data_IF_446055785861
#
_entry.id   IF_446055785861
#
_cell.length_a   1.000
_cell.length_b   1.000
_cell.length_c   1.000
_cell.angle_alpha   90.00
_cell.angle_beta   90.00
_cell.angle_gamma   90.00
#
_symmetry.space_group_name_H-M   'P 1'
#
loop_
_entity.id
_entity.type
_entity.pdbx_description
1 polymer ?
#
# COMPACT_ATOMS: atom_id res chain seq x y z
N UNK A 1 21.23 -5.64 -28.82
CA UNK A 1 20.75 -4.25 -27.81
C UNK A 1 19.41 -4.63 -27.22
N UNK A 2 19.18 -5.66 -26.34
CA UNK A 2 18.31 -5.49 -25.44
C UNK A 2 17.29 -4.51 -24.62
N UNK A 3 16.54 -3.56 -25.75
CA UNK A 3 15.62 -2.40 -25.20
C UNK A 3 14.29 -3.18 -24.21
N UNK A 4 14.57 -3.31 -23.11
CA UNK A 4 13.88 -2.91 -22.52
C UNK A 4 13.16 -1.67 -22.16
N UNK A 5 12.43 -1.08 -22.87
CA UNK A 5 11.56 0.11 -23.18
C UNK A 5 10.80 0.88 -21.45
N UNK A 6 10.74 0.13 -20.50
CA UNK A 6 10.57 0.96 -19.98
C UNK A 6 11.62 2.11 -19.62
N UNK A 7 11.44 2.98 -19.54
CA UNK A 7 12.07 4.41 -19.20
C UNK A 7 13.19 4.30 -18.21
N UNK A 8 14.55 3.75 -18.51
CA UNK A 8 15.27 3.50 -17.94
C UNK A 8 15.73 4.13 -16.28
N UNK A 9 14.83 3.92 -15.37
CA UNK A 9 14.78 5.05 -14.06
C UNK A 9 15.18 3.03 -13.28
N UNK A 10 15.96 2.84 -12.48
CA UNK A 10 16.10 2.04 -10.99
C UNK A 10 15.74 2.94 -9.82
N UNK A 11 15.06 1.92 -9.39
CA UNK A 11 14.74 3.03 -7.97
C UNK A 11 15.09 1.89 -6.61
N UNK A 12 15.51 3.24 -5.74
CA UNK A 12 16.23 2.83 -4.65
C UNK A 12 15.98 3.81 -3.62
N UNK A 13 15.31 3.02 -2.39
CA UNK A 13 14.99 3.64 -1.38
C UNK A 13 16.34 4.17 -0.38
N UNK A 14 16.07 5.42 0.28
CA UNK A 14 17.14 5.74 1.22
C UNK A 14 16.64 6.29 2.31
N UNK A 15 17.05 5.51 3.55
CA UNK A 15 15.90 6.33 5.27
C UNK A 15 17.91 6.55 5.48
N UNK A 16 17.45 7.72 6.30
CA UNK A 16 18.55 8.18 7.18
C UNK A 16 18.27 7.71 8.69
N UNK A 17 19.86 7.69 9.29
CA UNK A 17 19.44 7.06 10.59
C UNK A 17 19.21 8.07 12.34
N UNK A 18 18.87 9.20 12.04
CA UNK A 18 18.49 10.63 12.37
C UNK A 18 18.40 11.50 12.26
N UNK A 19 17.49 12.43 13.09
CA UNK A 19 17.02 13.69 12.27
C UNK A 19 18.01 14.67 12.02
N UNK A 20 19.54 14.69 12.32
CA UNK A 20 20.46 15.27 12.31
C UNK A 20 21.06 14.81 10.54
N UNK A 21 20.96 13.74 9.79
CA UNK A 21 21.37 13.17 9.06
C UNK A 21 20.34 13.74 7.59
N UNK A 22 19.07 13.61 8.42
CA UNK A 22 18.05 14.06 7.53
C UNK A 22 18.21 15.47 6.05
N UNK A 23 18.66 16.07 7.13
CA UNK A 23 18.93 17.60 6.69
C UNK A 23 20.31 17.24 5.44
N UNK A 24 21.30 16.94 6.32
CA UNK A 24 22.52 16.75 5.32
C UNK A 24 22.14 15.81 4.16
N UNK A 25 21.50 14.84 4.38
CA UNK A 25 21.16 13.96 3.00
C UNK A 25 20.01 14.73 2.67
N UNK A 26 19.13 15.48 2.87
CA UNK A 26 18.29 16.44 1.70
C UNK A 26 19.22 17.39 0.87
N UNK A 27 20.31 17.84 1.68
CA UNK A 27 20.76 18.94 0.94
C UNK A 27 21.99 18.02 -0.20
N UNK A 28 22.47 17.18 0.63
CA UNK A 28 23.64 16.02 -0.52
C UNK A 28 22.68 15.20 -1.87
N UNK A 29 21.19 15.09 -1.58
CA UNK A 29 20.43 14.70 -2.90
C UNK A 29 20.19 15.87 -3.68
N UNK A 30 19.58 16.80 -3.16
CA UNK A 30 19.68 17.70 -3.90
C UNK A 30 20.76 18.18 -4.68
N UNK A 31 21.48 18.35 -4.65
CA UNK A 31 22.91 18.91 -4.78
C UNK A 31 23.34 17.85 -6.10
N UNK A 32 23.46 16.43 -5.38
CA UNK A 32 23.81 15.76 -6.87
C UNK A 32 22.79 15.56 -7.70
N UNK A 33 21.63 15.93 -7.91
CA UNK A 33 20.17 15.85 -8.43
C UNK A 33 20.57 17.43 -9.52
N UNK A 34 20.76 18.62 -8.95
CA UNK A 34 21.29 19.96 -9.56
C UNK A 34 22.88 19.24 -10.43
N UNK A 35 24.14 18.36 -10.22
CA UNK A 35 24.64 17.93 -11.12
C UNK A 35 24.36 17.19 -12.27
N UNK A 36 23.56 16.03 -12.04
CA UNK A 36 23.01 15.28 -12.61
C UNK A 36 21.66 15.12 -12.90
N UNK A 37 21.13 15.25 -14.34
CA UNK A 37 19.97 15.33 -14.79
C UNK A 37 19.02 14.15 -15.22
N UNK A 38 19.88 12.80 -14.90
CA UNK A 38 19.34 11.75 -15.19
C UNK A 38 19.26 11.19 -13.45
N UNK A 39 19.71 11.79 -12.59
CA UNK A 39 19.21 11.75 -11.44
C UNK A 39 17.85 12.47 -10.75
N UNK A 40 16.99 11.44 -10.12
CA UNK A 40 15.66 12.28 -9.57
C UNK A 40 15.81 11.66 -7.91
N UNK A 41 15.41 12.97 -7.34
CA UNK A 41 14.50 12.23 -5.83
C UNK A 41 13.33 12.62 -5.54
N UNK A 42 12.32 11.56 -5.46
CA UNK A 42 10.79 11.82 -4.59
C UNK A 42 10.37 11.36 -3.64
N UNK A 43 9.42 12.09 -2.82
CA UNK A 43 9.70 11.33 -1.32
C UNK A 43 8.11 10.48 -1.55
N UNK A 44 8.06 9.11 -1.63
CA UNK A 44 6.55 8.06 -1.50
C UNK A 44 6.03 8.54 -0.46
N UNK A 45 4.70 9.42 -1.11
CA UNK A 45 3.68 9.90 0.39
C UNK A 45 2.72 8.75 1.10
N UNK A 46 2.82 7.88 0.46
CA UNK A 46 2.48 6.72 0.97
C UNK A 46 3.60 5.95 2.02
N UNK A 47 4.42 5.36 1.94
CA UNK A 47 5.55 5.29 2.51
C UNK A 47 6.48 5.56 3.45
N UNK A 48 6.42 6.96 3.13
CA UNK A 48 7.01 8.24 3.46
C UNK A 48 8.56 7.90 3.45
N UNK A 49 9.16 7.16 2.64
CA UNK A 49 10.15 6.84 1.90
C UNK A 49 10.77 7.56 0.71
N UNK A 50 12.27 8.19 0.92
CA UNK A 50 12.82 9.00 0.14
C UNK A 50 13.49 7.87 -0.94
N UNK A 51 13.22 8.06 -2.47
CA UNK A 51 12.90 7.16 -3.47
C UNK A 51 13.89 8.00 -4.58
N UNK A 52 15.41 7.44 -4.78
CA UNK A 52 16.50 7.91 -5.72
C UNK A 52 15.96 7.18 -7.41
N UNK A 53 16.24 7.45 -8.04
CA UNK A 53 15.61 6.98 -9.13
C UNK A 53 16.88 8.13 -10.13
N UNK A 54 17.61 6.50 -10.89
CA UNK A 54 18.91 6.94 -11.87
C UNK A 54 18.45 5.96 -12.96
N UNK A 55 19.78 6.03 -14.27
CA UNK A 55 20.04 4.84 -14.99
C UNK A 55 20.23 3.40 -14.84
N UNK A 56 20.64 3.19 -13.95
CA UNK A 56 21.08 2.02 -13.51
C UNK A 56 21.59 2.07 -11.69
N UNK A 57 21.69 0.67 -11.95
CA UNK A 57 22.00 -0.07 -10.43
C UNK A 57 23.49 0.85 -9.62
N UNK A 58 24.32 0.36 -10.85
CA UNK A 58 26.26 1.33 -10.51
C UNK A 58 25.57 2.55 -10.63
N UNK A 59 24.90 2.95 -11.28
CA UNK A 59 24.40 4.91 -11.24
C UNK A 59 24.32 4.89 -9.72
N UNK A 60 23.07 4.91 -8.99
CA UNK A 60 23.24 4.48 -7.77
C UNK A 60 23.69 4.09 -6.66
N UNK A 61 24.51 3.21 -7.13
CA UNK A 61 25.38 2.89 -6.21
C UNK A 61 26.29 3.99 -5.82
N UNK A 62 26.69 4.44 -7.35
CA UNK A 62 27.92 5.49 -7.33
C UNK A 62 27.17 6.86 -6.33
N UNK A 63 26.19 7.25 -6.65
CA UNK A 63 25.64 8.52 -5.92
C UNK A 63 25.86 8.42 -4.64
N UNK A 64 25.20 7.23 -4.04
CA UNK A 64 25.28 6.59 -2.39
C UNK A 64 26.44 6.88 -2.01
N UNK A 65 27.64 6.77 -2.52
CA UNK A 65 28.79 6.60 -2.37
C UNK A 65 29.39 7.80 -2.30
N UNK A 66 29.18 8.42 -3.22
CA UNK A 66 29.15 10.71 -3.01
C UNK A 66 28.62 10.79 -1.77
N UNK A 67 27.33 10.19 -1.41
CA UNK A 67 26.56 10.54 -0.69
C UNK A 67 27.14 10.43 1.07
N UNK A 68 27.69 9.50 0.94
CA UNK A 68 28.15 9.03 2.15
C UNK A 68 29.77 9.80 2.37
N UNK A 69 30.50 9.82 1.40
CA UNK A 69 32.08 10.42 1.16
C UNK A 69 31.95 11.88 1.21
N UNK A 70 31.50 12.67 0.64
CA UNK A 70 30.83 13.89 0.10
C UNK A 70 30.52 14.83 1.31
N UNK A 71 29.30 14.27 1.82
CA UNK A 71 28.14 14.54 2.72
C UNK A 71 28.14 14.05 4.28
N UNK A 72 28.89 13.01 4.29
CA UNK A 72 29.25 12.33 5.72
C UNK A 72 27.83 11.77 6.28
N UNK A 73 26.66 11.20 5.54
CA UNK A 73 25.49 10.83 5.78
C UNK A 73 25.68 9.36 5.72
N UNK A 74 24.86 8.79 7.04
CA UNK A 74 24.75 7.43 7.48
C UNK A 74 23.74 7.35 6.96
N UNK A 75 23.05 6.23 5.48
CA UNK A 75 22.00 6.18 5.51
C UNK A 75 21.91 4.92 5.17
N UNK A 76 21.02 4.19 5.58
CA UNK A 76 20.29 2.71 5.60
C UNK A 76 19.78 2.69 3.76
N UNK A 77 19.74 1.96 3.00
CA UNK A 77 19.63 1.81 1.31
C UNK A 77 19.03 0.23 1.09
N UNK A 78 18.12 0.15 0.17
CA UNK A 78 17.47 -0.96 0.27
C UNK A 78 16.09 -0.89 -1.39
N UNK A 79 15.97 -1.94 -1.20
CA UNK A 79 14.81 -1.61 -1.90
C UNK A 79 13.51 -0.75 -1.55
N UNK A 80 12.30 0.23 -2.60
CA UNK A 80 11.72 0.38 -2.31
C UNK A 80 10.27 -0.23 -1.75
N UNK A 81 9.97 -0.25 -0.61
CA UNK A 81 8.85 -0.46 -0.13
C UNK A 81 7.73 -0.68 -0.48
N UNK A 82 7.44 -2.00 -0.44
CA UNK A 82 5.63 -1.85 -1.62
C UNK A 82 4.96 -1.69 -0.98
N UNK A 83 3.97 -1.17 -1.70
CA UNK A 83 2.40 -0.41 -1.30
C UNK A 83 1.64 -1.59 -0.80
N UNK A 84 1.68 -2.32 -0.56
CA UNK A 84 0.19 -3.05 0.47
C UNK A 84 -0.87 -2.53 0.60
N UNK A 85 -2.34 -2.89 0.23
CA UNK A 85 -3.67 -2.73 0.75
C UNK A 85 -4.15 -3.82 1.30
N UNK A 86 -5.40 -3.86 1.66
CA UNK A 86 -6.23 -4.76 2.77
C UNK A 86 -7.58 -4.67 1.50
N UNK A 87 -8.54 -5.60 1.90
CA UNK A 87 -9.18 -5.76 1.58
C UNK A 87 -10.34 -6.85 2.16
N UNK A 88 -11.66 -6.87 2.04
CA UNK A 88 -12.34 -8.19 2.43
C UNK A 88 -12.88 -8.90 1.53
N UNK A 89 -13.30 -10.33 1.78
CA UNK A 89 -13.51 -11.26 0.64
C UNK A 89 -15.29 -11.24 0.33
N UNK A 90 -15.55 -11.78 1.39
CA UNK A 90 -17.54 -11.60 1.40
C UNK A 90 -17.91 -10.87 2.60
N UNK A 91 -19.12 -10.54 2.82
CA UNK A 91 -19.94 -9.85 3.19
C UNK A 91 -20.07 -10.26 4.84
N UNK A 92 -20.09 -9.53 5.70
CA UNK A 92 -20.42 -10.12 7.06
C UNK A 92 -21.23 -9.30 7.66
N UNK A 93 -22.27 -9.39 8.36
CA UNK A 93 -23.09 -9.36 9.33
C UNK A 93 -22.10 -9.24 11.27
N UNK A 94 -21.95 -7.99 11.61
CA UNK A 94 -21.81 -8.23 12.72
C UNK A 94 -21.71 -7.17 13.41
N UNK A 95 -22.24 -7.72 15.04
CA UNK A 95 -22.25 -7.07 16.42
C UNK A 95 -21.58 -6.70 17.22
N UNK A 96 -21.34 -5.32 17.48
CA UNK A 96 -20.21 -5.44 18.82
C UNK A 96 -20.55 -4.55 19.99
N UNK A 97 -20.62 -4.76 20.96
CA UNK A 97 -20.77 -4.19 22.23
C UNK A 97 -20.00 -3.62 22.84
N UNK A 98 -19.88 -2.25 22.87
CA UNK A 98 -18.79 -1.94 24.08
C UNK A 98 -18.98 -1.71 24.98
N UNK A 99 -18.68 -2.12 26.37
CA UNK A 99 -19.29 -1.83 27.68
C UNK A 99 -18.18 -1.74 28.59
N UNK A 100 -17.95 -1.11 29.12
CA UNK A 100 -16.64 -0.23 30.47
C UNK A 100 -17.36 0.07 31.62
N UNK A 101 -16.85 -0.38 32.41
CA UNK A 101 -17.63 -0.05 33.82
C UNK A 101 -16.58 0.51 35.02
N UNK A 102 -16.28 1.30 35.17
CA UNK A 102 -14.95 1.76 35.91
C UNK A 102 -14.85 3.45 36.49
N UNK A 103 -15.86 2.55 38.46
CA UNK A 103 -16.22 3.60 39.25
C UNK A 103 -16.47 5.09 39.51
N UNK A 104 -17.62 5.13 38.53
CA UNK A 104 -17.98 6.35 37.59
C UNK A 104 -19.17 6.41 36.34
N UNK A 105 -19.26 7.20 35.86
CA UNK A 105 -20.03 6.94 34.53
C UNK A 105 -19.57 5.79 33.83
N UNK A 106 -19.98 4.89 33.17
CA UNK A 106 -20.01 3.70 32.59
C UNK A 106 -19.23 4.30 30.85
N UNK A 107 -19.66 3.21 30.50
CA UNK A 107 -19.60 3.72 28.73
C UNK A 107 -20.10 2.22 28.19
N UNK A 108 -21.41 2.38 27.21
CA UNK A 108 -22.00 1.76 26.82
C UNK A 108 -22.21 2.11 25.51
N UNK A 109 -22.01 1.38 24.54
CA UNK A 109 -22.49 1.47 22.98
C UNK A 109 -22.45 0.30 22.33
N UNK A 110 -23.65 -0.20 21.10
CA UNK A 110 -23.51 -1.00 20.69
C UNK A 110 -24.23 -0.86 19.11
N UNK A 111 -23.32 -1.55 18.46
CA UNK A 111 -23.52 -1.27 16.96
C UNK A 111 -23.59 -2.72 16.13
N UNK A 112 -24.43 -2.59 15.41
CA UNK A 112 -24.71 -3.64 14.26
C UNK A 112 -24.42 -3.22 13.08
N UNK A 113 -23.25 -3.63 11.86
CA UNK A 113 -22.98 -3.34 11.00
C UNK A 113 -23.08 -4.66 10.02
N UNK A 114 -23.28 -4.28 8.68
CA UNK A 114 -23.10 -4.93 7.62
C UNK A 114 -21.43 -4.32 6.75
N UNK A 115 -20.83 -5.25 6.93
CA UNK A 115 -19.49 -5.08 5.51
C UNK A 115 -19.36 -6.06 4.72
N UNK A 116 -19.44 -4.88 3.33
CA UNK A 116 -19.91 -6.06 2.10
C UNK A 116 -18.71 -5.75 1.59
N UNK A 117 -17.85 -6.34 0.94
CA UNK A 117 -16.63 -5.49 -0.33
C UNK A 117 -17.37 -5.22 -1.52
N UNK A 118 -16.84 -4.13 -2.54
CA UNK A 118 -17.02 -3.95 -3.69
C UNK A 118 -16.19 -3.80 -4.49
N UNK A 119 -16.47 -3.28 -5.84
CA UNK A 119 -15.44 -3.43 -6.81
C UNK A 119 -14.32 -3.12 -7.28
N UNK A 120 -13.20 -3.32 -7.21
CA UNK A 120 -11.99 -2.80 -7.30
C UNK A 120 -11.89 -1.68 -7.87
N UNK A 121 -11.23 -0.36 -7.08
CA UNK A 121 -11.27 0.89 -7.23
C UNK A 121 -12.76 1.49 -7.08
N UNK A 122 -13.41 1.06 -6.14
CA UNK A 122 -14.77 1.71 -6.08
C UNK A 122 -14.21 2.49 -4.45
N UNK A 123 -13.67 2.24 -3.77
CA UNK A 123 -13.15 2.71 -2.22
C UNK A 123 -13.78 2.10 -1.31
N UNK A 124 -14.11 3.22 -0.15
CA UNK A 124 -14.45 3.54 1.13
C UNK A 124 -16.10 4.20 0.47
N UNK A 125 -17.42 3.66 1.12
CA UNK A 125 -18.56 4.07 1.45
C UNK A 125 -18.89 3.97 2.96
N UNK A 126 -19.80 4.83 3.46
CA UNK A 126 -20.46 4.70 5.15
C UNK A 126 -22.31 4.67 4.63
N UNK A 127 -23.04 4.08 5.20
CA UNK A 127 -24.68 4.53 5.05
C UNK A 127 -25.08 4.07 6.20
N UNK A 128 -25.99 4.95 7.17
CA UNK A 128 -26.75 4.34 7.90
C UNK A 128 -27.92 4.05 7.59
N UNK A 129 -28.30 2.72 7.80
CA UNK A 129 -29.70 2.28 7.52
C UNK A 129 -31.02 2.23 8.93
N UNK A 130 -30.48 3.13 10.10
CA UNK A 130 -31.22 2.87 11.19
C UNK A 130 -32.44 2.95 11.42
N UNK A 131 -33.32 2.30 11.24
CA UNK A 131 -35.11 2.70 11.87
C UNK A 131 -34.82 2.57 12.99
N UNK A 132 -36.31 3.48 13.45
CA UNK A 132 -37.14 3.68 14.73
C UNK A 132 -36.20 3.96 15.91
N UNK A 133 -35.10 5.14 15.31
CA UNK A 133 -33.82 5.89 16.68
C UNK A 133 -33.73 4.88 17.09
N UNK A 134 -33.02 3.51 16.94
CA UNK A 134 -32.23 2.50 17.66
C UNK A 134 -30.90 2.99 18.04
N UNK A 135 -30.22 3.97 17.29
CA UNK A 135 -29.03 4.43 17.39
C UNK A 135 -29.45 6.13 16.95
N UNK A 136 -29.27 7.25 18.31
CA UNK A 136 -29.85 8.43 18.05
C UNK A 136 -28.66 8.95 16.88
N UNK A 137 -29.17 9.97 16.49
CA UNK A 137 -28.43 11.03 14.97
C UNK A 137 -27.19 11.16 15.70
N UNK A 138 -26.98 11.71 16.87
CA UNK A 138 -25.89 12.80 17.23
C UNK A 138 -24.66 11.44 17.63
N UNK A 139 -24.83 9.91 17.40
CA UNK A 139 -23.75 9.26 17.90
C UNK A 139 -23.21 8.65 16.32
N UNK A 140 -24.17 9.08 15.34
CA UNK A 140 -24.01 8.32 14.21
C UNK A 140 -22.48 8.88 13.33
N UNK A 141 -22.08 10.18 13.41
CA UNK A 141 -20.95 10.58 13.31
C UNK A 141 -19.79 9.77 13.95
N UNK A 142 -19.96 9.88 15.11
CA UNK A 142 -19.11 8.50 16.36
C UNK A 142 -18.84 7.59 15.53
N UNK A 143 -19.69 6.92 14.76
CA UNK A 143 -19.75 5.34 14.46
C UNK A 143 -18.78 5.22 13.06
N UNK A 144 -19.00 6.52 12.44
CA UNK A 144 -18.36 7.03 11.17
C UNK A 144 -16.99 7.12 11.48
N UNK A 145 -16.50 7.93 12.25
CA UNK A 145 -15.37 8.27 12.76
C UNK A 145 -14.40 6.83 13.25
N UNK A 146 -14.74 6.12 13.87
CA UNK A 146 -14.70 5.01 14.19
C UNK A 146 -14.34 4.15 13.37
N UNK A 147 -14.65 3.76 12.49
CA UNK A 147 -14.84 3.13 11.24
C UNK A 147 -13.49 3.53 10.35
N UNK A 148 -14.00 5.11 9.94
CA UNK A 148 -12.29 5.77 9.42
C UNK A 148 -10.98 5.63 10.24
N UNK A 149 -11.26 5.54 11.31
CA UNK A 149 -9.45 5.67 12.30
C UNK A 149 -9.32 3.90 12.12
N UNK A 150 -9.73 2.51 11.49
CA UNK A 150 -9.75 1.87 11.33
C UNK A 150 -9.04 1.44 10.01
N UNK A 151 -9.44 2.25 8.86
CA UNK A 151 -9.03 2.03 7.54
C UNK A 151 -7.53 2.46 6.94
N UNK A 152 -6.77 3.24 7.57
CA UNK A 152 -4.98 3.57 7.51
C UNK A 152 -4.50 2.25 8.42
N UNK A 153 -5.08 1.35 9.12
CA UNK A 153 -4.37 0.25 9.50
C UNK A 153 -5.43 -0.66 9.85
N UNK A 154 -5.15 -1.60 8.73
CA UNK A 154 -6.33 -2.80 8.72
C UNK A 154 -5.88 -3.99 9.88
N UNK A 155 -6.85 -4.80 9.84
CA UNK A 155 -6.51 -5.73 10.88
C UNK A 155 -5.44 -6.79 10.57
N UNK A 156 -5.20 -6.93 9.53
CA UNK A 156 -4.41 -8.31 8.82
C UNK A 156 -2.98 -7.93 9.10
N UNK A 157 -2.86 -7.05 8.41
CA UNK A 157 -1.13 -6.96 8.65
C UNK A 157 -0.52 -5.50 8.49
N UNK A 158 -1.82 -4.72 9.11
CA UNK A 158 -1.87 -3.35 9.23
C UNK A 158 -1.45 -2.36 7.95
N UNK A 159 -1.88 -2.43 7.15
CA UNK A 159 -1.67 -2.04 5.56
C UNK A 159 -3.08 -1.32 5.25
N UNK A 160 -3.20 -0.26 4.26
CA UNK A 160 -4.71 0.49 4.46
C UNK A 160 -5.49 -0.58 3.74
N UNK A 161 -7.12 -0.18 4.19
CA UNK A 161 -7.82 -1.05 3.94
C UNK A 161 -8.77 -0.16 2.60
N UNK A 162 -8.69 -1.33 1.76
CA UNK A 162 -10.04 -0.29 0.25
C UNK A 162 -11.18 -1.48 0.08
N UNK A 163 -11.69 -0.70 -1.02
CA UNK A 163 -12.95 -1.43 -1.87
C UNK A 163 -13.89 -2.31 -0.58
N UNK A 164 -14.66 -1.18 0.15
CA UNK A 164 -15.75 -1.56 0.92
C UNK A 164 -16.85 -1.10 1.41
N UNK A 165 -17.78 -1.21 1.50
CA UNK A 165 -19.12 -0.39 1.74
C UNK A 165 -19.20 -1.01 3.62
N UNK A 166 -19.55 0.06 4.06
CA UNK A 166 -20.13 -0.58 5.76
C UNK A 166 -21.89 0.21 5.83
N UNK A 167 -22.61 -0.76 6.30
CA UNK A 167 -24.07 -0.01 6.72
C UNK A 167 -24.37 -0.60 7.86
N UNK A 168 -24.34 0.54 8.71
CA UNK A 168 -25.00 0.96 9.98
C UNK A 168 -26.70 0.26 9.85
N UNK A 169 -27.03 -1.21 11.09
CA UNK A 169 -28.66 -1.43 10.60
C UNK A 169 -29.00 -1.35 11.86
N UNK A 170 -28.39 -1.46 13.10
CA UNK A 170 -28.93 -1.24 14.36
C UNK A 170 -27.95 -1.46 15.24
N UNK A 171 -28.67 -0.76 16.68
CA UNK A 171 -27.41 -0.84 17.44
C UNK A 171 -28.18 -0.60 18.85
N UNK A 172 -27.32 -0.42 20.09
CA UNK A 172 -27.91 -0.21 21.00
C UNK A 172 -27.41 0.87 21.92
N UNK A 173 -27.81 1.65 22.63
CA UNK A 173 -27.55 3.32 23.67
C UNK A 173 -28.51 3.05 25.10
N UNK A 174 -27.55 3.55 26.09
CA UNK A 174 -28.43 3.80 27.78
C UNK A 174 -27.98 5.19 27.55
N UNK A 175 -29.15 5.85 28.20
CA UNK A 175 -29.25 7.64 27.88
C UNK A 175 -28.23 8.15 29.31
N UNK A 176 -27.45 7.34 30.25
CA UNK A 176 -26.84 7.84 30.72
C UNK A 176 -24.98 7.55 30.37
N UNK A 177 -24.90 6.35 30.01
CA UNK A 177 -23.89 5.98 29.67
C UNK A 177 -23.17 5.57 28.41
N UNK A 178 -24.33 6.38 27.10
CA UNK A 178 -23.82 6.41 25.99
C UNK A 178 -22.72 7.93 25.71
N UNK A 179 -22.05 8.04 24.82
CA UNK A 179 -21.29 8.87 24.12
C UNK A 179 -20.98 8.96 22.70
N UNK A 180 -21.11 9.45 22.09
CA UNK A 180 -19.81 10.12 20.66
C UNK A 180 -18.87 8.89 20.78
N UNK A 181 -18.06 8.87 22.03
CA UNK A 181 -16.97 8.68 22.18
C UNK A 181 -16.96 6.58 22.42
N UNK A 182 -17.68 6.63 22.88
CA UNK A 182 -18.56 4.71 23.14
C UNK A 182 -18.56 4.31 22.11
N UNK A 183 -19.63 4.97 21.17
CA UNK A 183 -19.45 4.48 19.67
C UNK A 183 -18.86 4.61 19.07
N UNK A 184 -17.61 5.65 18.76
CA UNK A 184 -16.32 5.45 17.94
C UNK A 184 -15.59 4.20 18.48
N UNK A 185 -15.74 4.10 20.22
CA UNK A 185 -14.63 3.17 20.55
C UNK A 185 -15.47 1.66 19.75
N UNK A 186 -17.08 1.62 19.98
CA UNK A 186 -17.63 0.45 19.38
C UNK A 186 -17.23 0.25 17.90
N UNK A 187 -17.52 1.10 17.18
CA UNK A 187 -17.42 1.25 15.48
C UNK A 187 -15.50 0.59 15.56
N UNK A 188 -15.39 1.23 15.78
CA UNK A 188 -13.60 0.76 15.44
C UNK A 188 -13.28 -0.69 15.86
N UNK A 189 -13.60 -1.15 17.31
CA UNK A 189 -13.29 -2.63 17.61
C UNK A 189 -14.49 -3.64 16.76
N UNK A 190 -14.93 -3.06 16.99
CA UNK A 190 -16.57 -3.95 15.73
C UNK A 190 -16.05 -4.32 14.08
N UNK A 191 -15.57 -3.08 13.56
CA UNK A 191 -14.94 -3.19 12.18
C UNK A 191 -14.01 -3.85 12.60
N UNK A 192 -12.71 -3.76 12.86
CA UNK A 192 -11.83 -4.54 13.15
C UNK A 192 -12.05 -6.38 13.45
N UNK A 193 -13.00 -6.57 14.51
CA UNK A 193 -13.45 -7.74 14.63
C UNK A 193 -14.06 -8.29 13.12
N UNK A 194 -15.08 -7.41 12.66
CA UNK A 194 -15.53 -7.58 11.19
C UNK A 194 -15.39 -8.08 10.17
N UNK A 195 -14.02 -7.37 10.26
CA UNK A 195 -13.12 -7.37 8.81
C UNK A 195 -12.68 -8.85 8.92
N UNK A 196 -11.84 -9.50 9.79
CA UNK A 196 -11.09 -10.63 10.35
C UNK A 196 -12.40 -11.71 9.73
N UNK A 197 -13.42 -11.61 10.18
CA UNK A 197 -14.45 -12.72 10.10
C UNK A 197 -14.84 -12.47 8.45
N UNK A 198 -15.02 -11.05 7.86
CA UNK A 198 -14.81 -10.77 6.31
C UNK A 198 -13.90 -11.76 5.31
N UNK A 199 -12.94 -12.24 6.00
CA UNK A 199 -11.91 -13.29 5.38
C UNK A 199 -11.03 -11.79 4.75
N UNK A 200 -10.22 -10.92 5.66
CA UNK A 200 -9.07 -9.83 4.86
C UNK A 200 -8.34 -10.80 4.49
N UNK A 201 -7.87 -9.59 3.19
CA UNK A 201 -6.98 -10.17 2.25
C UNK A 201 -6.02 -9.13 2.30
N UNK A 202 -4.64 -9.72 1.48
CA UNK A 202 -3.82 -8.77 1.34
C UNK A 202 -3.50 -8.50 -0.28
N UNK A 203 -3.84 -7.11 -0.64
CA UNK A 203 -3.59 -6.90 -2.12
C UNK A 203 -2.13 -6.23 -2.46
N UNK A 204 -1.55 -7.17 -3.36
CA UNK A 204 -0.06 -6.46 -4.05
C UNK A 204 -0.15 -5.98 -5.20
N UNK A 205 0.76 -4.80 -5.27
CA UNK A 205 0.71 -4.01 -6.67
C UNK A 205 1.06 -4.85 -8.33
N UNK A 206 0.27 -4.56 -8.47
CA UNK A 206 0.92 -5.66 -9.81
C UNK A 206 1.19 -4.67 -11.12
N UNK A 207 2.34 -4.92 -11.84
CA UNK A 207 2.95 -3.82 -12.87
C UNK A 207 2.63 -5.01 -14.07
N UNK A 208 1.90 -3.91 -15.06
CA UNK A 208 1.96 -4.16 -16.26
C UNK A 208 3.50 -3.74 -17.31
N UNK A 209 4.06 -4.87 -17.72
CA UNK A 209 5.23 -5.76 -18.51
C UNK A 209 5.65 -5.56 -19.57
N UNK A 210 5.69 -4.76 -20.61
CA UNK A 210 6.64 -5.44 -21.70
C UNK A 210 8.12 -5.73 -21.86
N UNK A 211 8.15 -6.58 -22.15
CA UNK A 211 9.55 -7.31 -22.52
C UNK A 211 9.88 -7.54 -24.51
N UNK A 212 10.80 -6.90 -24.73
CA UNK A 212 10.79 -6.54 -26.47
C UNK A 212 12.35 -7.62 -26.26
N UNK A 213 11.92 -8.61 -26.98
CA UNK A 213 13.10 -9.95 -27.57
C UNK A 213 13.87 -10.06 -28.67
N UNK A 214 14.90 -10.65 -29.27
CA UNK A 214 15.21 -11.54 -29.89
C UNK A 214 14.28 -12.99 -29.76
N UNK A 215 14.03 -13.39 -30.98
CA UNK A 215 12.50 -14.68 -30.84
C UNK A 215 13.73 -15.79 -30.34
N UNK A 216 14.62 -15.78 -29.70
CA UNK A 216 15.18 -17.22 -29.68
C UNK A 216 15.42 -16.87 -27.99
N UNK A 217 15.48 -15.65 -27.47
CA UNK A 217 15.24 -15.62 -25.97
C UNK A 217 13.99 -15.84 -25.71
N UNK A 218 12.77 -16.18 -26.23
CA UNK A 218 10.84 -15.36 -26.08
C UNK A 218 11.05 -16.82 -24.64
N UNK A 219 11.22 -18.02 -25.20
CA UNK A 219 11.38 -19.02 -23.79
C UNK A 219 12.00 -18.51 -22.76
N UNK A 220 13.39 -18.12 -22.48
CA UNK A 220 13.77 -17.84 -21.81
C UNK A 220 13.40 -16.90 -20.21
N UNK A 221 12.64 -16.00 -21.08
CA UNK A 221 12.05 -14.45 -20.54
C UNK A 221 10.69 -14.85 -20.32
N UNK A 222 10.35 -16.01 -21.09
CA UNK A 222 8.89 -16.61 -20.20
C UNK A 222 8.60 -17.35 -18.78
N UNK A 223 9.78 -17.94 -19.27
CA UNK A 223 10.12 -18.73 -18.05
C UNK A 223 10.84 -18.00 -16.54
N UNK A 224 11.56 -16.90 -16.51
CA UNK A 224 11.36 -16.09 -15.91
C UNK A 224 10.64 -14.75 -15.31
N UNK A 225 9.77 -14.60 -16.23
CA UNK A 225 8.50 -13.56 -16.04
C UNK A 225 7.44 -14.79 -15.09
N UNK A 226 7.38 -16.04 -15.55
CA UNK A 226 6.55 -17.16 -14.80
C UNK A 226 7.06 -17.44 -13.49
N UNK A 227 8.61 -17.60 -13.63
CA UNK A 227 9.25 -18.02 -11.85
C UNK A 227 9.09 -16.53 -11.07
N UNK A 228 8.76 -15.40 -11.73
CA UNK A 228 8.26 -14.10 -10.49
C UNK A 228 7.03 -13.98 -10.65
N UNK A 229 6.24 -14.96 -10.36
CA UNK A 229 4.60 -15.07 -10.41
C UNK A 229 3.91 -14.22 -11.40
N UNK A 230 4.77 -14.15 -12.57
CA UNK A 230 4.20 -13.18 -13.72
C UNK A 230 2.83 -14.08 -14.47
N UNK A 231 1.92 -13.65 -14.79
CA UNK A 231 0.82 -13.33 -15.51
C UNK A 231 1.14 -13.68 -17.03
N UNK A 232 2.06 -13.99 -18.30
CA UNK A 232 1.95 -13.80 -19.82
C UNK A 232 0.80 -13.81 -19.83
N UNK A 233 0.40 -12.57 -20.65
CA UNK A 233 -0.96 -12.37 -21.51
C UNK A 233 -1.00 -12.31 -22.82
N UNK A 234 0.35 -12.10 -23.65
CA UNK A 234 0.31 -12.33 -24.36
C UNK A 234 1.69 -11.74 -25.32
N UNK A 235 2.14 -11.87 -26.98
CA UNK A 235 3.21 -11.88 -27.10
C UNK A 235 2.78 -11.60 -28.40
N UNK A 236 3.73 -10.80 -29.28
CA UNK A 236 3.42 -10.00 -30.56
C UNK A 236 4.24 -9.85 -31.13
N UNK A 237 4.53 -10.38 -32.14
CA UNK A 237 6.15 -10.27 -33.52
C UNK A 237 5.68 -8.04 -33.21
N UNK A 238 7.27 -7.86 -33.60
CA UNK A 238 7.74 -6.34 -33.84
C UNK A 238 9.06 -6.61 -34.70
N UNK A 239 8.63 -6.61 -35.96
CA UNK A 239 10.19 -6.50 -36.74
C UNK A 239 10.56 -8.33 -36.58
N UNK A 240 11.71 -8.12 -36.16
CA UNK A 240 13.24 -8.77 -35.54
C UNK A 240 12.85 -8.99 -34.14
N UNK A 241 11.86 -8.85 -33.54
CA UNK A 241 11.58 -8.79 -32.16
C UNK A 241 10.65 -9.24 -31.47
N UNK A 242 10.29 -9.95 -30.53
CA UNK A 242 8.52 -10.20 -29.61
C UNK A 242 8.47 -9.44 -28.88
N UNK A 243 7.53 -8.57 -28.56
CA UNK A 243 6.90 -8.15 -27.52
C UNK A 243 5.97 -9.04 -26.74
N UNK A 244 6.53 -9.21 -25.38
CA UNK A 244 5.98 -10.43 -24.34
C UNK A 244 5.22 -9.11 -23.52
N UNK A 245 3.95 -9.35 -22.95
CA UNK A 245 2.97 -8.81 -22.52
C UNK A 245 3.06 -9.70 -21.17
N UNK A 246 3.45 -9.00 -20.13
CA UNK A 246 2.45 -10.20 -18.75
C UNK A 246 2.38 -8.97 -17.75
N UNK A 247 1.37 -9.26 -16.77
CA UNK A 247 1.45 -8.94 -15.36
C UNK A 247 2.43 -9.50 -14.21
N UNK A 248 3.08 -8.68 -13.70
CA UNK A 248 3.96 -9.15 -12.36
C UNK A 248 4.02 -8.54 -11.14
N UNK A 249 4.15 -8.99 -9.77
CA UNK A 249 3.83 -8.49 -8.81
C UNK A 249 5.31 -7.39 -8.54
N UNK A 250 4.89 -6.38 -8.22
CA UNK A 250 5.80 -5.50 -8.04
C UNK A 250 7.31 -5.60 -7.36
N UNK A 251 6.62 -6.60 -6.24
CA UNK A 251 8.20 -6.93 -5.33
C UNK A 251 8.92 -8.18 -6.01
N UNK A 252 8.16 -8.52 -6.96
CA UNK A 252 9.16 -9.72 -7.82
C UNK A 252 9.93 -8.79 -8.85
N UNK A 253 9.49 -7.58 -9.34
CA UNK A 253 10.19 -6.89 -10.60
C UNK A 253 11.46 -5.89 -9.90
N UNK A 254 11.87 -5.63 -8.56
CA UNK A 254 13.01 -5.30 -8.50
C UNK A 254 14.60 -6.33 -8.83
N UNK A 255 15.25 -5.55 -9.15
CA UNK A 255 16.30 -6.57 -9.78
C UNK A 255 16.06 -6.95 -11.36
N UNK A 256 14.82 -7.03 -11.49
CA UNK A 256 14.55 -7.73 -13.11
C UNK A 256 15.67 -7.22 -14.38
N UNK A 257 16.38 -6.06 -14.63
CA UNK A 257 16.86 -5.45 -15.48
C UNK A 257 18.82 -6.15 -15.16
N UNK A 258 18.34 -6.24 -14.52
CA UNK A 258 20.54 -7.20 -14.10
C UNK A 258 21.02 -8.25 -14.86
N UNK A 259 19.89 -9.39 -14.96
CA UNK A 259 20.00 -10.65 -15.12
C UNK A 259 19.87 -10.40 -16.91
N UNK A 260 19.54 -9.84 -17.42
CA UNK A 260 19.99 -9.32 -18.64
C UNK A 260 20.97 -8.18 -19.39
N UNK A 261 21.77 -7.70 -18.32
CA UNK A 261 22.92 -6.67 -18.63
C UNK A 261 24.27 -7.48 -18.24
N UNK A 262 24.60 -8.57 -17.08
CA UNK A 262 25.95 -8.94 -16.86
C UNK A 262 26.32 -9.73 -18.44
N UNK A 263 25.26 -10.76 -19.14
CA UNK A 263 25.99 -11.25 -19.64
C UNK A 263 26.30 -10.62 -21.51
N UNK A 264 26.38 -9.48 -21.68
CA UNK A 264 26.96 -8.63 -23.01
C UNK A 264 28.22 -8.56 -23.03
#
# INVERSE_FOLDING_TARGET
DLHCNTRRQRLMCIRDRTKGDQEKMSQGLARLAAEDPSFRVETDMESGQTIMKGMGELHLDILVDRLKREFKVEANIGAPQVAYRETISHEVEHTYTHKKQSGGSGQFAEVKMIITPTAPGEGYSFESRIVGGAVPKEYIPGVEKGINSVMDSGPLAGFPVIDFKVALIDGKFHDVDSSVLAFEIAARMGMREGMKKAGAKLLEPVMKVEVVTPEEYTGGIIGDLTSRRGQVTGQEPRGNAVAINAFVPLANMFGYCLLYTSDA
#
